data_IF_528257109310
#
_entry.id   IF_528257109310
#
_cell.length_a   1.000
_cell.length_b   1.000
_cell.length_c   1.000
_cell.angle_alpha   90.00
_cell.angle_beta   90.00
_cell.angle_gamma   90.00
#
_symmetry.space_group_name_H-M   'P 1'
#
loop_
_entity.id
_entity.type
_entity.pdbx_description
1 polymer ?
#
# COMPACT_ATOMS: atom_id res chain seq x y z
N UNK A 1 21.60 59.50 23.33
CA UNK A 1 20.80 59.32 23.43
C UNK A 1 20.25 58.50 21.77
N UNK A 2 20.93 58.65 20.48
CA UNK A 2 20.96 58.06 19.34
C UNK A 2 21.35 56.72 18.78
N UNK A 3 22.65 56.43 19.42
CA UNK A 3 22.93 55.12 19.28
C UNK A 3 22.25 54.06 19.99
N UNK A 4 21.19 54.09 20.89
CA UNK A 4 20.35 52.87 21.26
C UNK A 4 19.24 52.86 20.55
N UNK A 5 18.39 54.04 20.04
CA UNK A 5 17.73 53.63 19.29
C UNK A 5 18.29 52.64 17.54
N UNK A 6 19.27 53.03 16.91
CA UNK A 6 19.90 52.31 16.11
C UNK A 6 19.67 50.86 15.65
N UNK A 7 20.05 50.83 17.55
CA UNK A 7 20.67 49.54 17.59
C UNK A 7 19.17 48.87 17.84
N UNK A 8 18.17 49.04 18.27
CA UNK A 8 17.31 48.72 18.25
C UNK A 8 16.52 48.53 17.02
N UNK A 9 16.59 49.48 15.92
CA UNK A 9 16.08 48.89 14.51
C UNK A 9 16.44 48.25 13.87
N UNK A 10 17.78 47.96 14.37
CA UNK A 10 18.49 46.90 13.70
C UNK A 10 18.22 45.27 14.09
N UNK A 11 18.38 45.25 15.34
CA UNK A 11 17.53 44.31 15.85
C UNK A 11 16.30 43.96 15.22
N UNK A 12 15.35 45.05 15.39
CA UNK A 12 13.73 44.40 14.92
C UNK A 12 14.31 43.91 13.16
N UNK A 13 14.90 44.72 12.29
CA UNK A 13 15.20 44.40 10.62
C UNK A 13 15.43 43.21 10.76
N UNK A 14 16.66 42.94 11.62
CA UNK A 14 17.12 41.22 11.57
C UNK A 14 15.95 40.38 12.07
N UNK A 15 15.16 40.44 13.04
CA UNK A 15 13.87 39.79 13.46
C UNK A 15 12.82 39.54 12.47
N UNK A 16 12.38 40.78 11.62
CA UNK A 16 11.79 40.24 10.42
C UNK A 16 12.16 39.54 9.25
N UNK A 17 13.67 39.83 8.91
CA UNK A 17 14.03 39.20 7.99
C UNK A 17 14.56 37.36 7.98
N UNK A 18 15.19 37.47 9.30
CA UNK A 18 14.47 36.03 9.73
C UNK A 18 13.11 35.04 10.00
N UNK A 19 12.40 35.61 10.19
CA UNK A 19 10.84 35.71 10.48
C UNK A 19 10.17 35.45 8.70
N UNK A 20 10.73 35.74 7.76
CA UNK A 20 10.13 36.12 6.73
C UNK A 20 11.14 34.64 5.74
N UNK A 21 12.15 34.72 6.46
CA UNK A 21 12.93 34.00 5.71
C UNK A 21 12.23 31.89 6.20
N UNK A 22 12.01 32.12 7.19
CA UNK A 22 11.47 31.18 8.03
C UNK A 22 10.25 30.87 7.28
N UNK A 23 9.54 31.48 7.42
CA UNK A 23 7.65 31.50 6.75
C UNK A 23 8.14 30.83 5.59
N UNK A 24 8.74 31.56 4.23
CA UNK A 24 9.59 31.21 3.23
C UNK A 24 10.21 29.57 3.36
N UNK A 25 10.88 29.07 4.18
CA UNK A 25 10.94 28.01 3.93
C UNK A 25 10.20 26.77 4.11
N UNK A 26 9.72 26.96 5.60
CA UNK A 26 8.34 26.71 5.88
C UNK A 26 7.52 26.36 4.46
N UNK A 27 7.00 27.31 3.45
CA UNK A 27 6.14 26.36 2.97
C UNK A 27 6.84 26.51 1.23
N UNK A 28 8.19 26.39 1.44
CA UNK A 28 8.77 25.69 0.24
C UNK A 28 8.73 23.79 0.87
N UNK A 29 8.88 23.91 1.71
CA UNK A 29 9.05 22.92 2.34
C UNK A 29 7.82 21.65 2.76
N UNK A 30 7.00 22.24 3.12
CA UNK A 30 5.21 21.71 2.72
C UNK A 30 4.93 21.46 1.35
N UNK A 31 5.44 22.48 0.56
CA UNK A 31 4.84 22.29 -1.20
C UNK A 31 5.74 20.57 -1.35
N UNK A 32 6.86 21.19 -1.35
CA UNK A 32 7.42 19.61 -1.40
C UNK A 32 7.10 18.63 -1.16
N UNK A 33 6.45 18.51 0.19
CA UNK A 33 6.05 17.42 0.84
C UNK A 33 4.67 17.03 0.14
N UNK A 34 4.19 18.05 -0.15
CA UNK A 34 2.76 18.05 -1.13
C UNK A 34 2.96 17.20 -2.35
N UNK A 35 4.53 17.69 -2.93
CA UNK A 35 4.62 17.42 -4.56
C UNK A 35 5.36 15.92 -4.29
N UNK A 36 5.84 15.38 -3.17
CA UNK A 36 6.50 14.46 -2.95
C UNK A 36 5.49 13.13 -2.90
N UNK A 37 4.03 13.49 -1.95
CA UNK A 37 3.02 12.46 -1.68
C UNK A 37 2.40 12.57 -2.59
N UNK A 38 1.98 13.40 -3.89
CA UNK A 38 1.14 13.20 -4.69
C UNK A 38 2.18 12.32 -5.93
N UNK A 39 3.49 12.23 -5.98
CA UNK A 39 4.78 11.34 -6.74
C UNK A 39 4.82 10.10 -6.11
N UNK A 40 4.03 9.65 -4.90
CA UNK A 40 4.49 8.48 -4.23
C UNK A 40 3.06 7.99 -4.57
N UNK A 41 1.88 9.12 -4.72
CA UNK A 41 0.71 8.22 -5.34
C UNK A 41 0.48 7.79 -7.02
N UNK A 42 1.67 8.18 -7.44
CA UNK A 42 1.19 7.94 -9.16
C UNK A 42 2.55 6.71 -8.88
N UNK A 43 3.58 6.99 -8.23
CA UNK A 43 4.29 5.30 -8.38
C UNK A 43 4.39 4.25 -7.71
N UNK A 44 2.92 4.14 -6.77
CA UNK A 44 2.51 2.62 -6.20
C UNK A 44 0.92 2.94 -6.55
N UNK A 45 0.94 2.51 -7.81
CA UNK A 45 -0.77 2.26 -8.38
C UNK A 45 -1.18 1.23 -7.65
N UNK A 46 -2.17 1.00 -7.54
CA UNK A 46 -3.13 0.10 -6.92
C UNK A 46 -3.26 -1.45 -7.75
N UNK A 47 -3.07 -2.37 -7.56
CA UNK A 47 -3.13 -3.98 -8.10
C UNK A 47 -3.71 -4.19 -8.22
N UNK A 48 -4.36 -4.71 -6.97
CA UNK A 48 -5.53 -5.58 -6.75
C UNK A 48 -6.42 -4.71 -5.47
N UNK A 49 -7.86 -4.92 -6.22
CA UNK A 49 -8.82 -3.95 -5.38
C UNK A 49 -10.06 -4.75 -5.30
N UNK A 50 -10.13 -5.92 -4.46
CA UNK A 50 -11.06 -7.37 -3.99
C UNK A 50 -11.49 -6.64 -2.63
N UNK A 51 -13.44 -6.11 -2.55
CA UNK A 51 -13.75 -6.05 -1.71
C UNK A 51 -14.03 -7.49 -0.45
N UNK A 52 -13.81 -7.68 0.36
CA UNK A 52 -13.34 -9.04 1.33
C UNK A 52 -14.90 -9.52 1.13
N UNK A 53 -16.43 -8.61 1.10
CA UNK A 53 -17.57 -9.04 1.18
C UNK A 53 -17.73 -9.74 -0.01
N UNK A 54 -16.97 -9.59 -1.23
CA UNK A 54 -17.68 -10.90 -2.37
C UNK A 54 -16.29 -12.19 -2.34
N UNK A 55 -15.75 -11.94 -1.82
CA UNK A 55 -14.78 -13.13 -1.76
C UNK A 55 -15.51 -14.67 -1.35
N UNK A 56 -15.52 -15.48 -2.59
CA UNK A 56 -16.16 -16.57 -1.99
C UNK A 56 -15.26 -18.01 -2.06
N UNK A 57 -14.20 -18.08 -2.37
CA UNK A 57 -12.76 -19.28 -1.94
C UNK A 57 -11.49 -18.32 -2.23
N UNK A 58 -10.59 -18.69 -1.61
CA UNK A 58 -9.00 -18.55 -2.02
C UNK A 58 -8.70 -20.06 -2.03
N UNK A 59 -7.76 -20.13 -3.24
CA UNK A 59 -6.71 -21.28 -3.21
C UNK A 59 -5.45 -20.68 -3.03
N UNK A 60 -4.59 -21.42 -2.57
CA UNK A 60 -3.40 -21.36 -2.56
C UNK A 60 -2.17 -22.63 -3.30
N UNK A 61 -1.45 -22.04 -3.78
CA UNK A 61 -0.55 -23.33 -4.75
C UNK A 61 0.88 -23.01 -3.66
N UNK A 62 1.34 -23.77 -2.54
CA UNK A 62 2.38 -23.49 -2.16
C UNK A 62 3.41 -24.89 -2.14
N UNK A 63 4.69 -24.43 -2.58
CA UNK A 63 5.45 -26.07 -3.10
C UNK A 63 5.09 -27.02 -3.81
N UNK A 64 3.83 -26.66 -4.84
CA UNK A 64 3.18 -27.33 -5.61
C UNK A 64 1.52 -28.20 -5.05
N UNK A 65 1.77 -27.63 -3.40
CA UNK A 65 0.35 -27.84 -2.97
C UNK A 65 -0.48 -27.28 -2.84
N UNK A 66 -1.99 -27.54 -3.47
CA UNK A 66 -3.04 -27.23 -3.09
C UNK A 66 -3.65 -27.20 -1.83
N UNK A 67 -4.07 -25.87 -1.64
CA UNK A 67 -5.29 -25.65 -0.52
C UNK A 67 -6.25 -24.82 -0.58
N UNK A 68 -7.12 -25.04 -0.47
CA UNK A 68 -8.50 -24.22 -1.13
C UNK A 68 -9.37 -23.94 0.22
N UNK A 69 -9.74 -22.79 0.47
CA UNK A 69 -11.25 -22.61 1.49
C UNK A 69 -11.93 -21.93 0.87
N UNK A 70 -13.37 -22.14 1.22
CA UNK A 70 -14.49 -21.92 0.64
C UNK A 70 -15.38 -21.57 1.61
N UNK A 71 -15.95 -19.91 1.58
CA UNK A 71 -17.15 -19.11 2.20
C UNK A 71 -18.27 -20.61 2.23
N UNK A 72 -19.03 -20.68 3.24
CA UNK A 72 -19.49 -21.12 3.72
C UNK A 72 -20.81 -20.67 5.00
N UNK A 73 -21.52 -19.90 4.14
CA UNK A 73 -21.92 -18.47 4.81
C UNK A 73 -21.42 -17.56 5.98
N UNK A 74 -21.42 -17.63 6.52
CA UNK A 74 -20.50 -16.78 7.73
C UNK A 74 -18.70 -17.41 7.99
N UNK A 75 -18.96 -18.53 7.68
CA UNK A 75 -17.61 -19.40 7.70
C UNK A 75 -16.83 -20.16 7.09
N UNK A 76 -15.86 -20.17 7.12
CA UNK A 76 -14.73 -20.45 5.70
C UNK A 76 -14.33 -21.72 6.59
N UNK A 77 -14.32 -22.82 5.46
CA UNK A 77 -14.35 -24.33 5.81
C UNK A 77 -13.35 -24.63 4.50
N UNK A 78 -12.38 -25.66 4.71
CA UNK A 78 -11.01 -26.52 3.98
C UNK A 78 -12.15 -27.04 2.76
N UNK A 79 -11.88 -27.09 1.61
CA UNK A 79 -12.51 -27.17 0.16
C UNK A 79 -12.62 -29.06 0.64
N UNK A 80 -11.47 -29.73 0.79
CA UNK A 80 -10.95 -31.13 0.78
C UNK A 80 -11.32 -31.80 2.11
N UNK A 81 -11.24 -30.82 3.28
CA UNK A 81 -11.34 -31.69 4.57
C UNK A 81 -12.65 -31.01 5.41
N UNK A 82 -14.29 -30.52 5.17
CA UNK A 82 -15.35 -29.89 5.83
C UNK A 82 -15.11 -30.10 7.57
N UNK A 83 -14.36 -30.96 7.89
CA UNK A 83 -14.30 -31.32 9.74
C UNK A 83 -12.71 -30.58 9.96
N UNK A 84 -11.70 -29.81 9.42
CA UNK A 84 -10.75 -29.44 9.47
C UNK A 84 -10.80 -28.06 9.86
N UNK A 85 -10.04 -27.85 11.57
CA UNK A 85 -10.11 -26.54 12.26
C UNK A 85 -9.68 -25.35 11.75
N UNK A 86 -11.05 -24.54 10.62
CA UNK A 86 -9.96 -23.03 10.05
C UNK A 86 -10.05 -22.29 11.12
N UNK A 87 -9.17 -21.54 11.28
CA UNK A 87 -9.04 -20.54 12.19
C UNK A 87 -9.69 -18.92 11.61
N UNK A 88 -10.43 -18.47 11.97
CA UNK A 88 -11.64 -17.74 10.59
C UNK A 88 -11.03 -16.31 11.03
N UNK A 89 -10.05 -15.87 11.78
CA UNK A 89 -9.69 -14.59 12.31
C UNK A 89 -8.38 -14.46 11.31
N UNK A 90 -7.90 -15.54 11.02
CA UNK A 90 -6.99 -15.57 10.49
C UNK A 90 -7.00 -15.27 8.40
N UNK A 91 -8.10 -16.33 8.36
CA UNK A 91 -9.09 -15.91 7.07
C UNK A 91 -9.31 -14.64 6.78
N UNK A 92 -9.81 -14.13 7.70
CA UNK A 92 -10.74 -12.87 7.26
C UNK A 92 -9.78 -11.53 7.43
N UNK A 93 -8.74 -11.99 8.29
CA UNK A 93 -7.16 -10.73 8.23
C UNK A 93 -6.56 -10.99 6.74
N UNK A 94 -6.53 -12.54 6.50
CA UNK A 94 -6.04 -12.45 4.98
C UNK A 94 -6.93 -11.69 3.42
N UNK A 95 -8.08 -12.16 3.71
CA UNK A 95 -9.11 -11.61 2.72
C UNK A 95 -9.22 -10.45 2.73
N UNK A 96 -9.27 -9.37 4.00
CA UNK A 96 -8.91 -7.86 4.24
C UNK A 96 -7.63 -7.22 3.61
N UNK A 97 -6.75 -8.14 3.83
CA UNK A 97 -5.79 -7.32 3.35
C UNK A 97 -5.71 -7.43 1.62
N UNK A 98 -7.04 -7.95 0.87
CA UNK A 98 -6.61 -7.88 -0.77
C UNK A 98 -7.58 -6.45 -1.12
N UNK A 99 -8.28 -6.83 -0.24
CA UNK A 99 -8.99 -4.96 0.05
C UNK A 99 -8.21 -3.87 -0.80
N UNK A 100 -6.86 -3.99 -0.94
CA UNK A 100 -5.94 -2.85 -1.19
C UNK A 100 -4.81 -3.18 -1.85
N UNK A 101 -4.19 -3.86 -2.46
CA UNK A 101 -2.49 -4.39 -2.56
C UNK A 101 -2.07 -3.28 -3.72
N UNK A 102 -1.12 -2.46 -3.59
CA UNK A 102 -0.66 -1.22 -3.87
C UNK A 102 0.65 -1.53 -4.04
N UNK A 103 1.41 -1.57 -5.70
CA UNK A 103 2.79 -2.35 -5.90
C UNK A 103 3.78 -1.04 -5.08
N UNK A 104 4.76 -1.30 -4.67
CA UNK A 104 5.54 -0.50 -3.80
C UNK A 104 6.90 0.01 -4.74
N UNK A 105 6.88 -0.35 -6.12
CA UNK A 105 7.51 0.20 -7.25
C UNK A 105 7.14 -0.72 -8.25
N UNK A 106 7.02 0.32 -9.40
CA UNK A 106 7.16 -0.49 -10.54
C UNK A 106 8.20 -0.43 -11.51
N UNK A 107 8.63 -1.65 -12.15
CA UNK A 107 9.65 -1.78 -13.22
C UNK A 107 9.69 -1.06 -14.22
N UNK A 108 10.32 -0.52 -15.05
CA UNK A 108 9.98 -0.42 -16.02
C UNK A 108 11.13 -0.80 -17.19
N UNK A 109 11.27 -1.13 -18.49
CA UNK A 109 11.56 -1.44 -19.76
C UNK A 109 11.95 -3.49 -19.31
N UNK A 110 11.14 -4.01 -18.55
CA UNK A 110 11.40 -5.56 -18.35
C UNK A 110 11.27 -6.06 -19.39
N UNK A 111 12.12 -7.20 -20.34
CA UNK A 111 11.52 -7.36 -21.64
C UNK A 111 11.14 -8.93 -21.06
N UNK A 112 11.66 -9.47 -20.50
CA UNK A 112 10.98 -11.30 -19.63
C UNK A 112 11.19 -11.05 -18.40
N UNK A 113 10.01 -11.19 -17.96
CA UNK A 113 9.33 -12.13 -16.70
C UNK A 113 10.22 -12.76 -16.00
N UNK A 114 10.61 -13.83 -16.99
CA UNK A 114 11.09 -15.15 -16.31
C UNK A 114 12.36 -14.77 -15.68
N UNK A 115 13.25 -13.34 -15.75
CA UNK A 115 13.98 -13.02 -15.11
C UNK A 115 13.99 -12.91 -13.65
N UNK A 116 12.63 -12.60 -13.46
CA UNK A 116 11.68 -12.29 -11.89
C UNK A 116 11.37 -13.78 -11.28
N UNK A 117 11.30 -14.88 -12.07
CA UNK A 117 10.89 -16.28 -11.86
C UNK A 117 8.91 -16.04 -11.42
N UNK A 118 8.75 -14.73 -12.71
CA UNK A 118 6.93 -14.44 -12.85
C UNK A 118 6.65 -15.19 -14.06
N UNK A 119 6.86 -15.98 -14.77
CA UNK A 119 6.56 -16.93 -15.77
C UNK A 119 6.44 -18.28 -14.97
N UNK A 120 6.64 -18.70 -14.44
CA UNK A 120 6.34 -19.79 -13.67
C UNK A 120 6.27 -19.75 -12.06
N UNK A 121 5.79 -19.28 -11.26
CA UNK A 121 5.70 -18.74 -10.08
C UNK A 121 5.36 -20.24 -8.94
N UNK A 122 6.20 -20.19 -8.50
CA UNK A 122 5.80 -21.41 -7.39
C UNK A 122 4.84 -21.30 -6.30
N UNK A 123 4.91 -20.13 -5.92
CA UNK A 123 3.45 -20.09 -4.94
C UNK A 123 2.47 -18.68 -5.77
N UNK A 124 1.25 -19.19 -5.34
CA UNK A 124 0.28 -18.74 -5.93
C UNK A 124 -0.86 -18.40 -5.37
N UNK A 125 -1.77 -17.22 -5.05
CA UNK A 125 -2.66 -17.17 -4.40
C UNK A 125 -4.08 -16.27 -5.69
N UNK A 126 -5.07 -18.04 -5.53
CA UNK A 126 -6.22 -17.53 -6.65
C UNK A 126 -7.37 -16.62 -5.71
N UNK A 127 -7.91 -15.83 -5.80
CA UNK A 127 -8.81 -15.23 -5.25
C UNK A 127 -10.62 -15.95 -6.10
N UNK A 128 -11.58 -16.02 -5.64
CA UNK A 128 -12.34 -15.77 -6.72
C UNK A 128 -13.70 -15.24 -5.96
N UNK A 129 -14.45 -14.66 -6.42
CA UNK A 129 -15.63 -13.48 -6.23
C UNK A 129 -16.63 -14.15 -6.93
N UNK A 130 -17.83 -13.52 -7.16
CA UNK A 130 -18.86 -13.64 -8.18
C UNK A 130 -18.23 -12.81 -9.13
N UNK A 131 -17.44 -12.11 -9.94
CA UNK A 131 -16.81 -11.27 -10.50
C UNK A 131 -16.41 -12.44 -11.55
N UNK A 132 -15.39 -13.42 -11.27
CA UNK A 132 -14.06 -14.00 -11.25
C UNK A 132 -13.08 -14.80 -10.34
N UNK A 133 -11.81 -15.05 -11.48
CA UNK A 133 -11.18 -15.35 -10.44
C UNK A 133 -9.92 -14.59 -10.29
N UNK A 134 -8.73 -14.19 -9.97
CA UNK A 134 -8.10 -13.15 -9.29
C UNK A 134 -6.53 -14.33 -9.14
N UNK A 135 -5.77 -14.46 -9.48
CA UNK A 135 -4.63 -15.00 -9.79
C UNK A 135 -3.46 -13.87 -9.25
N UNK A 136 -2.65 -14.21 -8.23
CA UNK A 136 -1.81 -13.28 -7.13
C UNK A 136 -0.10 -14.36 -7.08
#
# INVERSE_FOLDING_TARGET
MKKKSVNLITAVGVLVVLSGAYVGVKAYVAKQEAADAESAEEENPEIISIASADVKSIKFVIDKKEVTFEKDGDSWVKSDETGFPVDQDKIDTLVSSLNSIKAERTLENVEDASEYELDQPENTITVTTEDGETTV
#
